data_IF_823113537542
#
_entry.id   IF_823113537542
#
_cell.length_a   1.000
_cell.length_b   1.000
_cell.length_c   1.000
_cell.angle_alpha   90.00
_cell.angle_beta   90.00
_cell.angle_gamma   90.00
#
_symmetry.space_group_name_H-M   'P 1'
#
loop_
_entity.id
_entity.type
_entity.pdbx_description
1 polymer ?
#
# COMPACT_ATOMS: atom_id res chain seq x y z
N UNK A 1 -46.03 -5.45 -12.96
CA UNK A 1 -45.31 -5.73 -13.76
C UNK A 1 -43.83 -5.89 -13.59
N UNK A 2 -43.06 -7.33 -13.76
CA UNK A 2 -41.89 -7.69 -13.26
C UNK A 2 -40.73 -6.78 -14.02
N UNK A 3 -40.11 -6.03 -13.51
CA UNK A 3 -38.84 -5.40 -13.42
C UNK A 3 -37.92 -6.32 -14.17
N UNK A 4 -37.54 -7.50 -14.01
CA UNK A 4 -36.86 -8.41 -13.91
C UNK A 4 -37.19 -9.26 -15.64
N UNK A 5 -36.17 -9.30 -16.52
CA UNK A 5 -36.42 -10.31 -17.79
C UNK A 5 -36.93 -11.55 -17.57
N UNK A 6 -37.27 -11.96 -18.21
CA UNK A 6 -37.38 -13.84 -18.27
C UNK A 6 -35.90 -14.37 -18.86
N UNK A 7 -35.16 -15.53 -17.48
CA UNK A 7 -34.25 -16.46 -18.13
C UNK A 7 -33.97 -17.30 -19.51
N UNK A 8 -33.12 -16.36 -20.35
CA UNK A 8 -32.92 -17.20 -21.50
C UNK A 8 -31.45 -17.82 -21.53
N UNK A 9 -31.20 -18.83 -22.36
CA UNK A 9 -29.91 -19.47 -23.07
C UNK A 9 -28.98 -18.38 -23.33
N UNK A 10 -29.33 -17.66 -24.28
CA UNK A 10 -28.57 -16.51 -24.82
C UNK A 10 -28.02 -15.30 -23.49
N UNK A 11 -29.09 -15.22 -22.70
CA UNK A 11 -28.80 -14.07 -21.47
C UNK A 11 -27.67 -14.93 -20.52
N UNK A 12 -27.58 -16.60 -20.60
CA UNK A 12 -26.77 -17.49 -19.78
C UNK A 12 -25.05 -16.79 -19.94
N UNK A 13 -25.13 -17.18 -21.49
CA UNK A 13 -23.58 -17.22 -22.81
C UNK A 13 -23.34 -15.99 -22.39
N UNK A 14 -24.32 -14.74 -22.48
CA UNK A 14 -23.76 -13.37 -22.52
C UNK A 14 -23.12 -12.53 -21.12
N UNK A 15 -23.88 -13.40 -20.23
CA UNK A 15 -23.28 -13.12 -18.53
C UNK A 15 -22.09 -13.18 -18.46
N UNK A 16 -21.80 -15.11 -18.73
CA UNK A 16 -20.39 -15.32 -18.93
C UNK A 16 -19.54 -14.55 -19.32
N UNK A 17 -20.35 -14.22 -21.28
CA UNK A 17 -19.12 -13.45 -21.71
C UNK A 17 -18.76 -12.34 -21.12
N UNK A 18 -19.99 -11.46 -20.40
CA UNK A 18 -19.47 -10.08 -19.72
C UNK A 18 -18.74 -10.98 -19.05
N UNK A 19 -18.73 -11.40 -18.04
CA UNK A 19 -17.60 -11.58 -16.48
C UNK A 19 -16.57 -12.15 -16.82
N UNK A 20 -16.20 -12.71 -18.19
CA UNK A 20 -14.74 -13.02 -18.47
C UNK A 20 -14.06 -11.66 -18.87
N UNK A 21 -14.45 -11.21 -19.73
CA UNK A 21 -14.45 -9.85 -20.35
C UNK A 21 -13.88 -9.09 -19.60
N UNK A 22 -14.77 -8.41 -18.26
CA UNK A 22 -14.82 -7.75 -17.12
C UNK A 22 -13.70 -8.32 -16.53
N UNK A 23 -13.56 -9.25 -16.12
CA UNK A 23 -12.26 -10.24 -15.78
C UNK A 23 -10.93 -10.16 -15.89
N UNK A 24 -10.66 -10.01 -17.37
CA UNK A 24 -9.46 -9.57 -17.98
C UNK A 24 -8.96 -8.85 -18.50
N UNK A 25 -9.88 -7.62 -18.16
CA UNK A 25 -10.05 -6.02 -18.32
C UNK A 25 -9.36 -5.51 -16.83
N UNK A 26 -9.77 -6.54 -15.84
CA UNK A 26 -9.47 -5.84 -14.57
C UNK A 26 -7.81 -6.53 -14.57
N UNK A 27 -7.79 -8.10 -15.03
CA UNK A 27 -6.10 -8.54 -14.96
C UNK A 27 -5.35 -7.62 -15.79
N UNK A 28 -5.69 -7.12 -16.60
CA UNK A 28 -4.67 -6.14 -18.00
C UNK A 28 -4.29 -4.80 -16.75
N UNK A 29 -5.42 -4.95 -15.90
CA UNK A 29 -5.37 -3.11 -15.18
C UNK A 29 -4.62 -3.09 -13.81
N UNK A 30 -3.81 -1.49 -13.98
CA UNK A 30 -3.62 -1.70 -12.46
C UNK A 30 -4.67 -1.84 -11.64
N UNK A 31 -4.32 -2.05 -10.30
CA UNK A 31 -5.10 -2.74 -9.32
C UNK A 31 -5.10 -1.57 -8.05
N UNK A 32 -3.74 -1.36 -7.59
CA UNK A 32 -3.58 0.00 -6.29
C UNK A 32 -2.70 1.02 -7.23
N UNK A 33 -3.00 2.24 -7.08
CA UNK A 33 -2.37 3.49 -7.39
C UNK A 33 -1.98 4.40 -6.22
N UNK A 34 -0.55 4.31 -5.46
CA UNK A 34 -0.32 5.35 -4.53
C UNK A 34 0.49 6.42 -4.83
N UNK A 35 -0.05 7.73 -4.50
CA UNK A 35 1.11 8.96 -4.84
C UNK A 35 0.83 9.69 -4.06
N UNK A 36 2.31 10.26 -3.61
CA UNK A 36 2.70 10.50 -2.50
C UNK A 36 3.58 12.02 -3.20
N UNK A 37 2.93 13.13 -2.45
CA UNK A 37 3.79 14.54 -2.80
C UNK A 37 3.80 14.79 -2.02
N UNK A 38 5.43 15.06 -1.73
CA UNK A 38 6.00 15.88 -0.37
C UNK A 38 6.47 17.36 -1.26
N UNK A 39 6.37 18.21 0.65
CA UNK A 39 7.37 19.64 -0.09
C UNK A 39 7.60 20.21 1.08
N UNK A 40 9.30 20.54 0.98
CA UNK A 40 9.29 21.43 2.29
C UNK A 40 9.21 22.75 1.94
N UNK A 41 8.19 23.36 2.71
CA UNK A 41 7.36 24.36 2.83
C UNK A 41 8.24 25.56 3.14
N UNK A 42 9.22 25.69 4.66
CA UNK A 42 9.70 26.54 5.00
C UNK A 42 11.08 25.36 5.67
N UNK A 43 12.29 26.44 6.14
CA UNK A 43 13.37 26.31 6.34
C UNK A 43 14.54 25.85 5.09
N UNK A 44 15.59 25.34 5.63
CA UNK A 44 16.35 24.79 4.47
C UNK A 44 16.43 22.99 4.92
N UNK A 45 15.77 22.57 3.76
CA UNK A 45 15.50 22.68 2.33
C UNK A 45 14.80 23.05 1.35
N UNK A 46 13.94 23.94 2.09
CA UNK A 46 12.63 24.71 0.65
C UNK A 46 13.65 25.92 -0.68
N UNK A 47 12.25 25.35 -1.38
CA UNK A 47 11.18 24.38 -1.70
C UNK A 47 11.16 23.23 -2.55
N UNK A 48 11.79 22.50 -2.25
CA UNK A 48 12.32 21.18 -2.46
C UNK A 48 11.04 20.32 -2.55
N UNK A 49 11.04 19.26 -4.26
CA UNK A 49 9.33 19.06 -3.79
C UNK A 49 9.93 17.31 -4.57
N UNK A 50 9.07 16.38 -3.57
CA UNK A 50 9.60 14.96 -3.79
C UNK A 50 8.34 14.65 -4.37
N UNK A 51 7.76 13.67 -5.45
CA UNK A 51 6.73 13.24 -6.21
C UNK A 51 7.11 11.80 -6.06
N UNK A 52 6.31 10.50 -5.65
CA UNK A 52 6.46 9.36 -5.99
C UNK A 52 5.55 8.70 -6.37
N UNK A 53 5.47 7.94 -7.52
CA UNK A 53 4.03 7.26 -7.83
C UNK A 53 4.45 5.80 -8.04
N UNK A 54 3.65 5.27 -7.03
CA UNK A 54 3.80 3.99 -7.18
C UNK A 54 2.45 2.92 -7.73
N UNK A 55 2.47 2.56 -9.03
CA UNK A 55 1.52 1.86 -9.71
C UNK A 55 1.62 -0.22 -9.84
N UNK A 56 0.29 -0.55 -8.87
CA UNK A 56 0.58 -1.99 -8.85
C UNK A 56 -0.11 -2.53 -9.92
N UNK A 57 -0.07 -3.43 -10.85
CA UNK A 57 -0.78 -4.49 -11.48
C UNK A 57 -0.37 -5.95 -10.95
N UNK A 58 -0.99 -6.88 -11.99
CA UNK A 58 -0.80 -8.24 -11.66
C UNK A 58 0.50 -8.71 -11.33
N UNK A 59 1.53 -8.40 -11.97
CA UNK A 59 2.93 -9.00 -12.25
C UNK A 59 3.93 -7.89 -11.88
N UNK A 60 3.92 -6.48 -12.10
CA UNK A 60 4.29 -5.65 -11.39
C UNK A 60 4.59 -4.56 -10.62
N UNK A 61 5.82 -3.69 -9.60
CA UNK A 61 5.11 -2.58 -9.51
C UNK A 61 6.02 -1.72 -10.10
N UNK A 62 5.60 -0.69 -10.53
CA UNK A 62 6.10 0.51 -11.27
C UNK A 62 6.06 1.58 -9.73
N UNK A 63 7.50 2.10 -10.10
CA UNK A 63 7.90 2.77 -9.00
C UNK A 63 8.33 4.08 -9.64
N UNK A 64 7.69 5.44 -9.91
CA UNK A 64 8.26 6.51 -10.30
C UNK A 64 8.68 7.73 -9.14
N UNK A 65 9.93 7.66 -9.39
CA UNK A 65 10.56 9.00 -7.69
C UNK A 65 11.02 10.30 -9.19
N UNK A 66 10.44 11.25 -8.59
CA UNK A 66 10.53 12.41 -9.08
C UNK A 66 10.84 13.63 -7.89
N UNK A 67 12.24 13.93 -7.85
CA UNK A 67 12.34 15.20 -7.29
C UNK A 67 12.44 17.07 -7.96
N UNK A 68 11.96 18.20 -7.45
CA UNK A 68 11.74 19.16 -8.47
C UNK A 68 12.54 20.23 -7.25
N UNK A 69 13.76 21.22 -7.74
CA UNK A 69 14.25 21.78 -7.06
C UNK A 69 15.20 21.00 -5.86
N UNK A 70 15.79 19.87 -6.60
CA UNK A 70 16.52 19.27 -5.59
C UNK A 70 17.66 19.97 -5.21
N UNK A 71 18.33 20.78 -6.16
CA UNK A 71 19.94 21.31 -5.34
C UNK A 71 19.76 21.58 -4.03
N UNK A 72 18.90 22.51 -3.77
CA UNK A 72 18.69 23.15 -2.31
C UNK A 72 18.88 21.71 -1.26
N UNK A 73 18.12 20.42 -1.60
CA UNK A 73 17.85 19.17 -0.89
C UNK A 73 19.50 18.66 -0.75
N UNK A 74 20.18 18.80 -1.97
CA UNK A 74 21.68 17.80 -1.88
C UNK A 74 22.75 18.73 -1.19
N UNK A 75 22.42 20.05 -1.04
CA UNK A 75 23.43 20.92 -0.46
C UNK A 75 23.07 20.89 0.69
N UNK A 76 21.75 20.82 1.42
CA UNK A 76 21.20 20.74 2.31
C UNK A 76 22.00 19.31 3.34
N UNK A 77 21.94 18.21 2.73
CA UNK A 77 21.82 17.25 3.12
C UNK A 77 23.75 17.22 3.25
N UNK A 78 24.44 17.60 2.56
CA UNK A 78 25.81 17.35 2.92
C UNK A 78 26.88 18.60 3.84
N UNK A 79 25.61 19.41 3.93
CA UNK A 79 25.93 20.66 5.02
C UNK A 79 25.35 19.82 6.42
N UNK A 80 24.67 19.46 6.05
CA UNK A 80 23.90 18.93 7.58
C UNK A 80 24.89 17.85 8.18
N UNK A 81 25.46 18.37 9.49
CA UNK A 81 26.35 16.94 10.44
C UNK A 81 25.97 17.21 11.90
N UNK A 82 25.22 15.74 11.64
CA UNK A 82 24.09 15.49 13.40
C UNK A 82 25.41 14.91 14.00
N UNK A 83 26.26 14.95 15.16
CA UNK A 83 26.98 14.32 16.01
C UNK A 83 26.21 13.34 16.91
N UNK A 84 25.08 12.16 16.83
CA UNK A 84 24.89 11.56 17.99
C UNK A 84 25.27 11.50 19.25
N UNK A 85 24.61 12.19 20.10
CA UNK A 85 25.15 12.29 21.72
C UNK A 85 26.06 10.06 22.09
N UNK A 86 27.58 10.44 22.47
CA UNK A 86 27.88 9.51 22.94
C UNK A 86 27.41 8.64 23.86
N UNK A 87 26.42 8.14 24.05
CA UNK A 87 25.59 7.93 25.62
C UNK A 87 24.61 6.90 25.25
N UNK A 88 24.24 6.53 23.53
CA UNK A 88 23.95 5.43 22.99
C UNK A 88 24.99 4.39 22.67
N UNK A 89 24.88 3.21 23.94
CA UNK A 89 25.49 2.38 24.50
C UNK A 89 26.26 1.38 23.02
N UNK A 90 26.48 1.41 21.70
CA UNK A 90 26.86 1.20 20.79
C UNK A 90 28.68 0.88 20.56
N UNK A 91 28.49 -0.35 20.60
CA UNK A 91 30.46 -0.85 20.13
C UNK A 91 30.79 -0.19 18.88
N UNK A 92 32.03 0.45 19.41
CA UNK A 92 32.93 1.31 18.26
C UNK A 92 33.08 0.25 17.21
N UNK A 93 33.11 1.13 16.29
CA UNK A 93 33.18 0.19 14.88
C UNK A 93 35.26 -0.06 14.68
N UNK A 94 35.21 -1.10 14.86
CA UNK A 94 37.20 -1.29 14.28
C UNK A 94 36.99 -1.06 13.23
N UNK A 95 38.13 -0.06 12.76
CA UNK A 95 38.83 0.10 11.59
C UNK A 95 39.04 -1.48 11.39
N UNK A 96 38.48 -1.79 10.00
CA UNK A 96 38.86 -2.87 8.87
C UNK A 96 39.07 -1.98 7.68
N UNK A 97 40.51 -1.45 6.95
CA UNK A 97 40.34 -1.19 5.72
C UNK A 97 39.97 -2.22 4.69
N UNK A 98 39.72 -1.69 3.31
CA UNK A 98 38.68 -2.15 2.50
C UNK A 98 39.30 -3.17 1.53
N UNK A 99 38.67 -3.91 1.67
CA UNK A 99 38.96 -5.57 0.86
C UNK A 99 37.67 -5.49 -0.76
N UNK A 100 38.72 -4.78 -1.47
CA UNK A 100 37.98 -5.13 -3.00
C UNK A 100 36.71 -5.99 -3.40
N UNK A 101 35.93 -5.26 -4.27
CA UNK A 101 34.94 -5.48 -5.08
C UNK A 101 34.79 -6.62 -5.59
N UNK A 102 33.60 -7.62 -5.09
CA UNK A 102 33.00 -8.80 -6.70
C UNK A 102 31.44 -8.78 -5.73
N UNK A 103 30.56 -8.78 -6.74
CA UNK A 103 29.11 -8.77 -6.37
C UNK A 103 28.89 -10.19 -5.76
N UNK A 104 29.36 -11.15 -4.45
CA UNK A 104 28.47 -11.70 -4.05
C UNK A 104 27.22 -11.90 -4.14
N UNK A 105 26.53 -12.49 -5.39
CA UNK A 105 25.09 -13.09 -5.54
C UNK A 105 24.63 -13.63 -4.40
N UNK A 106 24.87 -13.92 -3.12
CA UNK A 106 23.95 -14.34 -1.90
C UNK A 106 22.49 -14.16 -2.56
N UNK A 107 22.40 -15.84 -2.79
CA UNK A 107 20.85 -16.09 -2.77
C UNK A 107 20.59 -16.06 -1.12
N UNK A 108 20.13 -15.08 -0.71
CA UNK A 108 19.57 -15.40 0.35
C UNK A 108 17.95 -16.38 0.81
N UNK A 109 18.35 -17.46 0.89
CA UNK A 109 17.35 -18.47 1.27
C UNK A 109 16.92 -17.87 2.85
N UNK A 110 16.17 -16.63 2.85
CA UNK A 110 15.71 -16.24 3.76
C UNK A 110 13.88 -16.70 3.18
N UNK A 111 13.32 -17.25 3.81
CA UNK A 111 11.50 -17.85 3.41
C UNK A 111 11.15 -16.37 3.99
N UNK A 112 11.60 -14.84 3.52
CA UNK A 112 11.10 -13.98 3.61
C UNK A 112 9.19 -14.15 3.18
N UNK A 113 8.04 -13.90 3.60
CA UNK A 113 6.97 -13.82 3.04
C UNK A 113 6.60 -12.68 2.51
N UNK A 114 6.61 -13.01 0.83
CA UNK A 114 6.43 -11.88 0.14
C UNK A 114 5.02 -11.76 -0.01
N UNK A 115 4.19 -11.03 0.43
CA UNK A 115 3.26 -10.29 1.32
C UNK A 115 2.95 -10.04 0.07
N UNK A 116 3.00 -9.48 -1.18
CA UNK A 116 2.47 -8.71 -2.63
C UNK A 116 2.39 -9.36 -3.02
N UNK A 117 3.23 -10.85 -3.58
CA UNK A 117 2.97 -11.92 -4.18
C UNK A 117 2.03 -12.90 -3.96
N UNK A 118 1.35 -13.12 -2.84
CA UNK A 118 0.65 -13.83 -1.59
C UNK A 118 -0.30 -13.18 -2.78
N UNK A 119 -0.83 -11.57 -2.27
CA UNK A 119 -1.87 -10.61 -2.25
C UNK A 119 -2.28 -11.08 -4.01
N UNK A 120 -1.21 -10.91 -4.95
CA UNK A 120 -1.65 -10.60 -5.91
C UNK A 120 -2.20 -12.23 -6.52
N UNK A 121 -1.81 -13.09 -6.39
CA UNK A 121 -2.12 -15.17 -5.86
C UNK A 121 -3.24 -15.03 -5.71
N UNK A 122 -3.75 -14.17 -4.55
CA UNK A 122 -4.82 -14.53 -4.07
C UNK A 122 -5.77 -13.71 -4.91
N UNK A 123 -5.86 -12.70 -5.48
CA UNK A 123 -6.58 -11.84 -6.19
C UNK A 123 -6.76 -12.52 -7.41
N UNK A 124 -5.58 -13.29 -8.30
CA UNK A 124 -5.89 -13.72 -9.23
C UNK A 124 -6.77 -14.89 -9.34
N UNK A 125 -6.45 -15.56 -7.86
CA UNK A 125 -7.19 -16.92 -7.80
C UNK A 125 -9.01 -16.55 -7.42
N UNK A 126 -9.28 -15.86 -6.90
CA UNK A 126 -10.05 -14.84 -6.43
C UNK A 126 -11.51 -14.63 -7.70
N UNK A 127 -10.40 -13.94 -8.95
CA UNK A 127 -10.84 -13.39 -9.77
C UNK A 127 -11.11 -14.58 -10.62
N UNK A 128 -10.25 -15.96 -10.84
CA UNK A 128 -11.08 -17.31 -11.39
C UNK A 128 -12.15 -17.72 -11.07
N UNK A 129 -12.28 -17.74 -9.74
CA UNK A 129 -13.35 -18.14 -9.16
C UNK A 129 -14.46 -17.97 -9.42
N UNK A 130 -14.68 -16.39 -9.22
CA UNK A 130 -15.82 -15.85 -9.70
C UNK A 130 -16.09 -16.17 -11.37
N UNK A 131 -15.29 -15.95 -12.47
CA UNK A 131 -15.48 -16.79 -13.88
C UNK A 131 -15.95 -18.11 -13.63
N UNK A 132 -15.28 -19.29 -12.45
CA UNK A 132 -15.46 -20.75 -12.39
C UNK A 132 -17.01 -20.72 -11.62
N UNK A 133 -17.85 -19.98 -11.46
CA UNK A 133 -19.16 -19.58 -10.22
C UNK A 133 -19.89 -19.39 -11.86
N UNK A 134 -19.72 -18.74 -12.52
CA UNK A 134 -20.74 -18.70 -13.45
C UNK A 134 -20.88 -19.91 -14.50
N UNK A 135 -20.04 -20.13 -14.72
CA UNK A 135 -19.74 -21.89 -15.59
C UNK A 135 -20.68 -22.78 -14.65
N UNK A 136 -20.66 -22.74 -12.81
CA UNK A 136 -21.45 -23.51 -12.13
C UNK A 136 -22.44 -23.27 -12.24
N UNK A 137 -23.18 -21.57 -11.91
CA UNK A 137 -24.53 -21.51 -12.21
C UNK A 137 -25.66 -21.99 -13.30
N UNK A 138 -24.64 -22.09 -14.65
CA UNK A 138 -25.20 -22.96 -15.65
C UNK A 138 -25.29 -24.74 -15.22
N UNK A 139 -24.29 -24.87 -14.85
CA UNK A 139 -24.14 -26.68 -14.90
C UNK A 139 -25.61 -26.88 -13.59
N UNK A 140 -26.36 -25.82 -12.72
CA UNK A 140 -27.81 -26.37 -12.04
C UNK A 140 -27.15 -26.60 -10.84
N UNK A 141 -26.08 -25.72 -10.13
CA UNK A 141 -26.02 -26.42 -9.09
C UNK A 141 -26.52 -25.61 -7.41
N UNK A 142 -26.83 -26.08 -6.57
CA UNK A 142 -27.83 -25.14 -5.43
C UNK A 142 -26.72 -24.16 -5.10
N UNK A 143 -27.62 -23.56 -4.32
CA UNK A 143 -26.86 -22.28 -3.86
C UNK A 143 -26.29 -21.33 -4.38
N UNK A 144 -26.39 -21.46 -5.73
CA UNK A 144 -25.47 -20.69 -7.09
C UNK A 144 -25.98 -19.41 -6.98
N UNK A 145 -26.63 -18.27 -6.10
CA UNK A 145 -26.76 -17.09 -6.11
C UNK A 145 -26.31 -16.59 -4.95
N UNK A 146 -25.66 -17.24 -3.63
CA UNK A 146 -25.33 -17.06 -2.56
C UNK A 146 -23.76 -16.93 -3.06
N UNK A 147 -23.31 -18.11 -3.49
CA UNK A 147 -22.03 -18.57 -3.60
C UNK A 147 -21.41 -17.40 -4.59
N UNK A 148 -21.63 -17.02 -5.59
CA UNK A 148 -21.88 -15.86 -6.43
C UNK A 148 -21.25 -14.83 -5.25
N UNK A 149 -22.64 -14.08 -5.26
CA UNK A 149 -22.39 -12.75 -3.88
C UNK A 149 -21.41 -12.74 -3.22
N UNK A 150 -21.24 -13.79 -2.38
CA UNK A 150 -19.96 -14.46 -1.62
C UNK A 150 -18.64 -13.88 -2.59
N UNK A 151 -18.51 -15.33 -3.97
CA UNK A 151 -17.22 -14.52 -4.24
C UNK A 151 -17.02 -13.28 -4.80
N UNK A 152 -18.38 -12.73 -5.52
CA UNK A 152 -18.43 -11.30 -6.02
C UNK A 152 -17.84 -10.29 -4.62
N UNK A 153 -18.15 -10.49 -3.84
CA UNK A 153 -17.76 -9.85 -2.23
C UNK A 153 -16.41 -10.17 -2.13
N UNK A 154 -15.89 -11.45 -2.42
CA UNK A 154 -14.77 -11.72 -1.83
C UNK A 154 -13.67 -11.02 -3.02
N UNK A 155 -13.94 -10.77 -4.07
CA UNK A 155 -12.94 -10.00 -5.46
C UNK A 155 -12.95 -8.96 -4.80
N UNK A 156 -14.12 -8.05 -4.53
CA UNK A 156 -13.93 -6.64 -3.90
C UNK A 156 -13.26 -6.29 -2.84
N UNK A 157 -13.49 -7.24 -1.63
CA UNK A 157 -12.45 -7.37 -0.78
C UNK A 157 -10.74 -7.37 -0.92
N UNK A 158 -10.68 -8.44 -1.79
CA UNK A 158 -9.72 -8.48 -2.42
C UNK A 158 -8.71 -7.16 -2.91
N UNK A 159 -9.81 -6.80 -4.24
CA UNK A 159 -8.95 -5.18 -4.21
C UNK A 159 -8.74 -3.52 -3.51
N UNK A 160 -10.17 -4.06 -2.31
CA UNK A 160 -9.84 -2.73 -1.63
C UNK A 160 -9.68 -3.27 -0.18
N UNK A 161 -8.95 -4.18 0.02
CA UNK A 161 -8.53 -4.50 1.77
C UNK A 161 -6.65 -5.19 1.40
N UNK A 162 -6.92 -6.36 0.39
CA UNK A 162 -6.09 -7.35 0.92
C UNK A 162 -4.90 -6.66 -0.14
N UNK A 163 -4.86 -6.24 -1.54
CA UNK A 163 -4.57 -5.28 -2.47
C UNK A 163 -2.98 -4.29 -1.38
N UNK A 164 -3.76 -3.28 -0.84
CA UNK A 164 -3.62 -2.15 0.06
C UNK A 164 -2.24 -2.91 1.30
N UNK A 165 -3.71 -4.24 1.47
CA UNK A 165 -2.77 -4.49 3.31
C UNK A 165 -1.22 -5.27 3.13
N UNK A 166 -1.24 -5.80 2.16
CA UNK A 166 -0.16 -6.58 1.22
C UNK A 166 1.04 -5.78 0.56
N UNK A 167 0.57 -4.84 0.34
CA UNK A 167 1.72 -3.82 0.28
C UNK A 167 2.00 -2.79 1.29
N UNK A 168 1.30 -3.01 1.89
CA UNK A 168 1.68 -2.11 3.42
C UNK A 168 2.77 -3.35 4.33
N UNK A 169 2.04 -4.57 4.35
CA UNK A 169 2.74 -5.55 5.00
C UNK A 169 4.08 -5.89 4.17
N UNK A 170 4.27 -5.74 3.56
CA UNK A 170 5.41 -5.75 2.22
C UNK A 170 6.26 -4.92 2.29
N UNK A 171 5.97 -3.55 2.53
CA UNK A 171 6.95 -2.46 2.67
C UNK A 171 7.57 -2.31 4.52
N UNK A 172 6.41 -2.65 5.29
CA UNK A 172 6.85 -2.76 6.67
C UNK A 172 7.87 -3.55 7.10
N UNK A 173 8.19 -4.75 6.16
CA UNK A 173 9.15 -6.22 6.94
C UNK A 173 7.45 -6.85 7.43
N UNK A 174 7.29 -8.08 7.16
CA UNK A 174 6.68 -8.76 7.89
C UNK A 174 7.12 -9.17 9.26
N UNK A 175 6.36 -8.49 9.93
CA UNK A 175 6.39 -9.04 11.14
C UNK A 175 5.92 -10.58 11.60
N UNK A 176 6.43 -11.55 11.56
CA UNK A 176 6.37 -12.84 12.30
C UNK A 176 6.01 -12.87 13.65
N UNK A 177 5.18 -12.60 14.01
CA UNK A 177 4.92 -12.39 15.33
C UNK A 177 4.67 -14.23 15.69
N UNK A 178 6.01 -14.42 16.80
CA UNK A 178 6.23 -15.34 17.69
C UNK A 178 7.53 -15.72 18.20
N UNK A 179 8.56 -14.46 19.14
CA UNK A 179 9.58 -14.22 19.86
C UNK A 179 9.43 -13.40 20.66
N UNK A 180 8.77 -13.96 21.83
CA UNK A 180 9.42 -13.13 23.28
C UNK A 180 11.13 -13.09 23.84
N UNK A 181 11.44 -12.03 24.04
CA UNK A 181 12.63 -12.07 24.04
C UNK A 181 13.88 -12.10 23.24
N UNK A 182 14.68 -11.13 22.44
CA UNK A 182 15.78 -10.39 22.83
C UNK A 182 16.41 -9.85 21.75
N UNK A 183 16.80 -8.56 21.90
CA UNK A 183 17.46 -8.01 21.44
C UNK A 183 18.82 -8.29 20.16
N UNK A 184 18.86 -8.31 19.17
CA UNK A 184 19.70 -8.27 17.90
C UNK A 184 18.62 -8.02 16.82
N UNK A 185 19.54 -6.91 15.96
CA UNK A 185 18.74 -5.67 14.76
C UNK A 185 17.95 -6.64 13.53
N UNK A 186 17.23 -6.50 13.78
CA UNK A 186 16.80 -7.14 12.36
C UNK A 186 15.93 -5.97 11.71
N UNK A 187 17.04 -5.55 10.67
CA UNK A 187 16.35 -3.86 9.61
C UNK A 187 15.20 -4.21 8.89
N UNK A 188 14.57 -3.83 9.67
CA UNK A 188 13.16 -3.56 8.64
C UNK A 188 13.32 -2.67 7.75
N UNK A 189 12.94 -2.67 6.69
CA UNK A 189 12.98 -1.53 5.85
C UNK A 189 12.22 -0.19 6.12
N UNK A 190 11.50 -0.14 7.21
CA UNK A 190 11.08 0.65 8.07
C UNK A 190 12.67 1.68 8.75
N UNK A 191 13.29 0.87 9.66
CA UNK A 191 14.92 1.16 9.80
C UNK A 191 15.70 1.60 9.14
N UNK A 192 15.76 0.78 7.79
CA UNK A 192 16.55 1.16 6.87
C UNK A 192 16.35 2.51 5.56
N UNK A 193 15.06 3.00 5.97
CA UNK A 193 14.58 3.90 5.21
C UNK A 193 15.94 5.25 5.92
N UNK A 194 16.01 6.26 5.04
CA UNK A 194 16.95 7.59 4.89
C UNK A 194 16.63 8.37 6.17
N UNK A 195 15.72 8.24 6.26
CA UNK A 195 14.74 9.20 7.01
C UNK A 195 15.12 8.32 8.62
N UNK A 196 14.22 7.24 8.75
CA UNK A 196 14.60 6.50 10.31
C UNK A 196 16.46 6.49 10.67
N UNK A 197 17.28 6.49 10.14
CA UNK A 197 18.94 6.38 10.85
C UNK A 197 19.08 7.94 11.33
N UNK A 198 18.43 8.34 10.24
CA UNK A 198 18.58 10.08 10.21
C UNK A 198 18.12 11.33 11.27
N UNK A 199 17.16 10.51 11.32
CA UNK A 199 15.67 11.79 12.39
C UNK A 199 15.63 11.07 13.80
N UNK A 200 16.40 9.89 14.36
CA UNK A 200 16.41 9.41 16.02
C UNK A 200 17.12 10.52 16.42
N UNK A 201 16.52 11.43 17.22
CA UNK A 201 16.70 12.51 18.22
C UNK A 201 17.63 13.78 17.45
N UNK A 202 17.98 13.96 15.71
CA UNK A 202 18.26 14.63 15.44
C UNK A 202 17.58 15.94 15.21
N UNK A 203 16.16 15.94 15.26
CA UNK A 203 15.37 16.67 15.44
C UNK A 203 14.63 17.33 16.73
N UNK A 204 14.16 18.59 16.94
CA UNK A 204 13.93 19.05 18.19
C UNK A 204 12.46 19.81 18.14
N UNK A 205 11.68 19.69 19.27
CA UNK A 205 10.48 20.33 19.09
C UNK A 205 9.48 19.64 18.09
N UNK A 206 9.62 18.55 17.55
CA UNK A 206 8.57 17.75 16.84
C UNK A 206 7.58 18.09 16.83
N UNK A 207 6.61 18.38 15.37
CA UNK A 207 5.32 18.77 15.55
C UNK A 207 5.02 17.54 14.27
N UNK A 208 4.27 16.66 14.50
CA UNK A 208 3.51 15.76 13.43
C UNK A 208 2.05 15.62 13.59
N UNK A 209 1.41 15.76 12.35
CA UNK A 209 0.02 16.00 12.12
C UNK A 209 -0.10 14.75 10.71
N UNK A 210 -1.20 13.78 11.08
CA UNK A 210 -1.26 13.08 9.62
C UNK A 210 -3.01 13.22 9.70
N UNK A 211 -3.78 13.67 9.04
CA UNK A 211 -5.18 14.04 8.80
C UNK A 211 -5.47 13.04 7.81
N UNK A 212 -6.36 11.96 8.02
CA UNK A 212 -7.18 11.03 6.64
C UNK A 212 -8.37 11.64 6.35
N UNK A 213 -8.50 11.87 5.12
CA UNK A 213 -9.42 12.46 4.10
C UNK A 213 -10.09 11.46 3.37
N UNK A 214 -11.15 11.16 2.85
CA UNK A 214 -12.12 10.15 2.48
C UNK A 214 -11.89 10.76 1.32
N UNK A 215 -11.58 10.27 -0.14
CA UNK A 215 -11.65 10.59 -1.48
C UNK A 215 -12.40 9.64 -2.33
N UNK A 216 -13.44 9.86 -3.08
CA UNK A 216 -14.40 9.00 -4.06
C UNK A 216 -13.11 8.22 -4.37
N UNK A 217 -11.90 7.94 -4.78
CA UNK A 217 -11.51 7.50 -5.18
C UNK A 217 -10.73 6.31 -4.50
N UNK A 218 -10.31 6.44 -2.70
CA UNK A 218 -9.45 6.03 -2.31
C UNK A 218 -9.30 6.74 -0.64
N UNK A 219 -8.36 7.13 -0.21
CA UNK A 219 -8.18 7.55 0.94
C UNK A 219 -6.89 8.51 0.72
N UNK A 220 -6.71 9.28 1.21
CA UNK A 220 -5.63 10.78 1.16
C UNK A 220 -5.40 10.75 2.69
N UNK A 221 -4.20 11.05 3.11
CA UNK A 221 -3.51 11.07 4.38
C UNK A 221 -2.58 12.73 4.23
N UNK A 222 -3.03 13.69 4.44
CA UNK A 222 -2.76 14.90 4.62
C UNK A 222 -1.36 14.98 6.21
N UNK A 223 -0.12 14.63 5.77
CA UNK A 223 0.93 14.97 6.31
C UNK A 223 1.81 15.84 6.74
N UNK A 224 2.02 16.45 7.94
CA UNK A 224 3.15 17.46 8.02
C UNK A 224 4.03 17.38 9.30
N UNK A 225 4.83 17.97 9.03
CA UNK A 225 6.16 17.62 10.32
C UNK A 225 6.94 18.54 10.34
N UNK A 226 7.36 19.37 11.42
CA UNK A 226 8.17 19.98 11.25
C UNK A 226 9.30 20.27 12.53
N UNK A 227 10.12 20.61 12.71
CA UNK A 227 10.65 20.55 13.93
C UNK A 227 12.21 21.55 13.86
N UNK A 228 13.03 21.46 14.65
CA UNK A 228 14.27 22.25 14.25
C UNK A 228 15.34 20.92 14.36
N UNK A 229 16.20 21.24 12.88
CA UNK A 229 17.07 19.95 12.56
C UNK A 229 18.29 20.61 13.36
N UNK A 230 18.65 19.76 14.33
CA UNK A 230 19.95 19.78 14.93
C UNK A 230 21.06 19.59 13.92
N UNK A 231 20.73 18.89 13.07
CA UNK A 231 22.41 18.75 11.75
C UNK A 231 22.51 20.54 11.16
N UNK A 232 21.81 21.21 11.22
CA UNK A 232 21.90 22.30 10.98
C UNK A 232 22.35 23.78 12.41
N UNK A 233 22.52 22.82 13.45
CA UNK A 233 22.75 23.49 14.57
C UNK A 233 24.31 23.48 15.14
N UNK A 234 25.17 24.50 15.77
CA UNK A 234 26.39 23.74 16.24
C UNK A 234 26.79 22.52 17.10
N UNK A 235 27.28 21.52 17.34
CA UNK A 235 27.22 20.64 18.42
C UNK A 235 27.21 21.68 19.74
N UNK A 236 27.80 22.27 20.25
CA UNK A 236 27.56 23.60 21.47
C UNK A 236 26.85 23.82 21.96
N UNK A 237 25.72 23.76 20.68
CA UNK A 237 23.83 24.20 21.07
C UNK A 237 23.13 23.29 21.38
N UNK A 238 23.12 22.17 20.74
CA UNK A 238 22.20 21.12 20.61
C UNK A 238 21.43 21.24 21.46
N UNK A 239 22.04 21.21 23.23
CA UNK A 239 21.55 21.47 24.38
C UNK A 239 20.74 22.26 24.81
N UNK A 240 20.95 23.57 23.96
CA UNK A 240 19.97 24.81 24.33
C UNK A 240 18.87 24.31 23.61
N UNK A 241 18.90 24.27 21.69
CA UNK A 241 17.80 23.96 21.10
C UNK A 241 16.69 22.88 21.44
N UNK A 242 17.62 22.08 22.30
CA UNK A 242 16.84 20.59 22.58
C UNK A 242 15.48 21.23 23.99
N UNK A 243 16.84 22.04 24.76
CA UNK A 243 15.62 22.37 26.07
C UNK A 243 14.62 23.38 25.74
N UNK A 244 14.44 24.34 24.77
CA UNK A 244 14.49 25.59 24.73
C UNK A 244 13.70 25.86 23.37
N UNK A 245 12.78 26.41 22.72
CA UNK A 245 12.61 26.63 21.38
C UNK A 245 13.28 28.42 20.63
N UNK A 246 14.54 28.39 19.89
CA UNK A 246 15.02 29.16 19.38
C UNK A 246 14.16 30.56 19.53
N UNK A 247 15.09 31.58 19.91
CA UNK A 247 14.19 33.44 19.57
C UNK A 247 14.27 33.09 18.04
N UNK A 248 13.34 33.92 17.89
CA UNK A 248 13.16 34.48 16.02
C UNK A 248 14.66 35.33 15.52
N UNK A 249 15.55 35.68 16.21
CA UNK A 249 16.62 36.54 15.88
C UNK A 249 17.88 35.59 16.39
N UNK A 250 17.49 34.74 16.91
CA UNK A 250 18.64 33.66 17.02
C UNK A 250 19.16 32.82 15.27
N UNK A 251 20.35 32.37 15.55
CA UNK A 251 21.11 31.69 14.04
C UNK A 251 20.63 30.37 14.47
N UNK A 252 20.65 29.59 15.66
CA UNK A 252 19.58 28.36 16.05
C UNK A 252 18.49 28.61 15.05
N UNK A 253 17.82 29.37 14.82
CA UNK A 253 16.24 29.60 14.88
C UNK A 253 15.96 28.70 12.90
N UNK A 254 17.26 29.54 12.61
CA UNK A 254 17.30 29.07 10.87
C UNK A 254 17.01 27.38 10.52
N UNK A 255 17.26 26.70 11.76
CA UNK A 255 17.17 25.20 11.62
C UNK A 255 16.02 24.91 11.62
N UNK A 256 14.88 25.45 11.65
CA UNK A 256 13.37 25.29 11.29
C UNK A 256 13.23 24.67 10.25
N UNK A 257 12.41 23.53 10.04
CA UNK A 257 12.49 22.93 8.67
C UNK A 257 10.62 22.36 9.13
N UNK A 258 9.98 22.60 7.61
CA UNK A 258 8.57 22.47 7.82
C UNK A 258 8.85 21.25 5.74
N UNK A 259 8.36 20.29 6.80
CA UNK A 259 7.77 19.20 5.24
C UNK A 259 6.24 19.06 5.22
N UNK A 260 5.23 19.51 4.24
CA UNK A 260 4.26 19.06 4.22
C UNK A 260 3.84 18.01 3.06
N UNK A 261 2.94 16.96 3.34
CA UNK A 261 2.94 15.87 2.09
C UNK A 261 1.66 15.31 1.97
N UNK A 262 1.27 15.14 1.22
CA UNK A 262 0.19 14.04 0.60
C UNK A 262 0.27 12.56 0.10
N UNK A 263 -0.23 11.80 0.35
CA UNK A 263 -0.15 10.45 0.32
C UNK A 263 -1.58 9.87 -0.42
N UNK A 264 -1.90 9.93 -1.18
CA UNK A 264 -3.24 9.65 -2.12
C UNK A 264 -3.06 7.94 -2.87
N UNK A 265 -3.95 7.06 -1.63
CA UNK A 265 -4.28 5.47 -2.11
C UNK A 265 -5.22 5.51 -2.59
N UNK A 266 -5.16 5.20 -3.98
CA UNK A 266 -6.37 5.51 -4.59
C UNK A 266 -6.56 3.89 -5.46
N UNK A 267 -7.71 3.45 -5.56
CA UNK A 267 -7.52 1.99 -6.63
C UNK A 267 -7.38 2.39 -8.04
N UNK A 268 -7.42 1.48 -8.83
CA UNK A 268 -7.36 1.07 -10.24
C UNK A 268 -8.54 2.22 -10.97
N UNK A 269 -8.09 2.75 -11.97
CA UNK A 269 -9.17 3.26 -12.91
C UNK A 269 -10.07 2.49 -13.16
N UNK A 270 -9.89 1.36 -13.50
CA UNK A 270 -10.72 0.28 -14.18
C UNK A 270 -11.44 -0.67 -13.29
N UNK A 271 -11.13 -0.19 -11.98
CA UNK A 271 -11.43 -0.79 -10.64
C UNK A 271 -12.99 -0.97 -10.59
N UNK A 272 -13.96 -0.13 -10.93
CA UNK A 272 -15.12 0.30 -10.90
C UNK A 272 -16.26 -0.40 -12.08
N UNK A 273 -15.12 -1.18 -13.24
CA UNK A 273 -16.35 -2.00 -14.09
C UNK A 273 -16.59 -3.22 -13.51
N UNK A 274 -16.09 -3.62 -12.50
CA UNK A 274 -16.40 -5.05 -11.91
C UNK A 274 -17.80 -4.85 -11.24
N UNK A 275 -18.46 -3.55 -11.14
CA UNK A 275 -19.70 -2.97 -10.57
C UNK A 275 -20.71 -3.65 -11.85
N UNK A 276 -20.32 -3.42 -12.74
CA UNK A 276 -21.08 -4.42 -14.23
C UNK A 276 -21.33 -5.57 -14.05
N UNK A 277 -20.62 -6.10 -12.89
CA UNK A 277 -21.37 -7.86 -12.97
C UNK A 277 -22.63 -8.10 -12.65
N UNK A 278 -23.13 -7.46 -11.21
CA UNK A 278 -24.05 -7.19 -10.60
C UNK A 278 -25.07 -6.89 -11.38
N UNK A 279 -25.04 -5.71 -12.46
CA UNK A 279 -25.89 -5.70 -13.24
C UNK A 279 -26.20 -6.61 -14.79
N UNK A 280 -25.21 -6.79 -14.63
CA UNK A 280 -25.27 -8.19 -15.93
C UNK A 280 -26.47 -9.19 -15.13
N UNK A 281 -26.30 -9.91 -13.99
CA UNK A 281 -27.32 -10.51 -13.04
C UNK A 281 -28.28 -10.07 -13.32
N UNK A 282 -28.51 -9.03 -12.87
CA UNK A 282 -29.80 -8.32 -12.64
C UNK A 282 -30.97 -8.27 -14.63
N UNK A 283 -30.16 -7.96 -15.39
CA UNK A 283 -30.31 -8.03 -16.56
C UNK A 283 -30.82 -9.21 -17.36
N UNK A 284 -29.62 -10.23 -16.91
CA UNK A 284 -29.72 -11.27 -17.48
C UNK A 284 -29.70 -12.46 -16.33
N UNK A 285 -31.10 -13.19 -15.62
CA UNK A 285 -31.29 -14.12 -14.54
C UNK A 285 -30.88 -15.56 -15.02
N UNK A 286 -30.53 -15.91 -13.87
CA UNK A 286 -30.13 -17.52 -13.80
C UNK A 286 -31.96 -18.15 -14.04
N UNK A 287 -32.24 -18.89 -14.50
CA UNK A 287 -33.36 -19.96 -14.26
C UNK A 287 -33.66 -20.11 -13.20
N UNK A 288 -34.43 -19.68 -12.54
CA UNK A 288 -35.25 -20.38 -11.11
C UNK A 288 -35.08 -21.90 -11.28
N UNK A 289 -35.21 -22.39 -10.27
CA UNK A 289 -34.99 -24.13 -9.58
C UNK A 289 -36.66 -24.29 -10.29
N UNK A 290 -36.47 -25.48 -10.78
CA UNK A 290 -38.29 -25.82 -11.14
C UNK A 290 -38.86 -26.61 -10.42
N UNK A 291 -39.85 -26.23 -9.50
CA UNK A 291 -40.59 -26.35 -8.45
C UNK A 291 -40.73 -28.13 -8.70
N UNK A 292 -40.99 -28.94 -9.54
CA UNK A 292 -40.78 -30.44 -9.37
C UNK A 292 -39.66 -31.01 -8.73
N UNK A 293 -38.26 -30.21 -9.02
CA UNK A 293 -37.01 -31.17 -8.60
C UNK A 293 -37.06 -31.04 -7.44
N UNK A 294 -37.72 -30.25 -6.65
CA UNK A 294 -37.86 -30.50 -4.97
C UNK A 294 -38.48 -31.34 -4.39
N UNK A 295 -39.87 -31.52 -5.16
CA UNK A 295 -40.97 -32.48 -5.10
C UNK A 295 -40.15 -33.99 -4.92
N UNK A 296 -39.93 -33.95 -6.06
CA UNK A 296 -39.25 -35.39 -6.89
C UNK A 296 -37.78 -35.53 -5.56
N UNK A 297 -36.99 -34.70 -4.62
CA UNK A 297 -36.23 -34.64 -3.85
C UNK A 297 -36.58 -35.52 -2.20
N UNK A 298 -38.28 -34.50 -2.28
CA UNK A 298 -38.98 -34.87 -1.18
C UNK A 298 -39.31 -36.59 -0.83
N UNK A 299 -39.61 -36.89 -2.39
CA UNK A 299 -40.60 -38.44 -2.39
C UNK A 299 -39.85 -39.33 -2.79
N UNK A 300 -38.72 -39.43 -2.90
CA UNK A 300 -36.90 -39.98 -3.08
C UNK A 300 -36.74 -40.44 -1.38
N UNK A 301 -37.34 -39.42 -0.48
CA UNK A 301 -37.17 -39.75 1.41
C UNK A 301 -38.39 -40.26 2.10
N UNK A 302 -38.91 -40.34 1.23
CA UNK A 302 -40.47 -41.60 1.91
C UNK A 302 -40.10 -42.73 1.50
#
# INVERSE_FOLDING_TARGET
MSLRPQPSRIGGGVRIVGTVLIALHLFMSAWLVIQFEGQYTEGRPSPTKVKALVAIDNEQTLIDVKMENSTRFLVYMLVRDYDEPKNSTQPEPSSSEPSDDTPATTESNDDDIDWLKNGRKATLVSLVLLCLSECLVLAGIPFKATLRAVLFAGVVACFLVVMPTTYVLDLAGGDDGDEEDDDDGEDTIADETFVAQTEQGSMAHEKTSVEPSLLWTGIRFEMMFSGYDLGLVEPENYSSVRNEIPEANDTDSQSFVKFESYLDLKYGKNLPSMFLIPLLWFFFPSRPRDSKDVEKLHLEQE
#
